data_IF_763480849163
#
_entry.id   IF_763480849163
#
_cell.length_a   1.000
_cell.length_b   1.000
_cell.length_c   1.000
_cell.angle_alpha   90.00
_cell.angle_beta   90.00
_cell.angle_gamma   90.00
#
_symmetry.space_group_name_H-M   'P 1'
#
loop_
_entity.id
_entity.type
_entity.pdbx_description
1 polymer ?
#
# COMPACT_ATOMS: atom_id res chain seq x y z
N UNK A 1 3.40 -12.00 2.52
CA UNK A 1 2.02 -12.03 3.41
C UNK A 1 1.42 -12.44 2.20
N UNK A 2 0.38 -13.33 2.11
CA UNK A 2 -0.59 -14.02 1.45
C UNK A 2 -1.39 -13.03 0.49
N UNK A 3 -1.96 -12.11 1.96
CA UNK A 3 -3.50 -11.18 1.09
C UNK A 3 -2.34 -10.25 0.10
N UNK A 4 -1.02 -9.92 0.42
CA UNK A 4 -0.20 -8.51 -0.44
C UNK A 4 0.53 -9.22 -1.57
N UNK A 5 0.37 -10.75 -2.04
CA UNK A 5 1.31 -11.15 -2.73
C UNK A 5 0.31 -11.80 -3.51
N UNK A 6 -1.07 -12.01 -3.20
CA UNK A 6 -1.86 -11.97 -4.30
C UNK A 6 -2.69 -10.89 -4.81
N UNK A 7 -2.76 -9.83 -4.24
CA UNK A 7 -2.98 -8.72 -4.79
C UNK A 7 -1.99 -7.86 -5.86
N UNK A 8 -0.56 -8.10 -5.34
CA UNK A 8 0.31 -7.98 -6.48
C UNK A 8 0.42 -8.49 -7.93
N UNK A 9 -0.22 -9.92 -7.39
CA UNK A 9 -0.28 -11.00 -8.94
C UNK A 9 -1.59 -10.41 -9.44
N UNK A 10 -2.78 -9.75 -9.02
CA UNK A 10 -3.74 -9.67 -9.59
C UNK A 10 -3.99 -8.55 -10.11
N UNK A 11 -3.84 -7.34 -9.50
CA UNK A 11 -3.53 -6.40 -9.51
C UNK A 11 -2.98 -5.06 -8.62
N UNK A 12 -2.08 -4.98 -9.65
CA UNK A 12 -0.89 -3.79 -8.63
C UNK A 12 -1.35 -2.90 -8.24
N UNK A 13 -2.16 -1.99 -8.86
CA UNK A 13 -2.56 -0.91 -8.06
C UNK A 13 -3.40 -0.97 -6.98
N UNK A 14 -4.34 -1.67 -6.98
CA UNK A 14 -5.04 -2.42 -5.76
C UNK A 14 -3.95 -2.97 -4.58
N UNK A 15 -2.61 -3.92 -4.65
CA UNK A 15 -1.33 -3.63 -4.13
C UNK A 15 -0.87 -2.68 -3.60
N UNK A 16 -1.26 -1.72 -4.68
CA UNK A 16 -0.36 -0.27 -3.72
C UNK A 16 -0.98 0.43 -3.02
N UNK A 17 -2.69 0.35 -3.19
CA UNK A 17 -3.41 1.17 -2.20
C UNK A 17 -3.48 0.18 -0.93
N UNK A 18 -3.38 -1.52 -1.32
CA UNK A 18 -3.07 -1.92 0.55
C UNK A 18 -1.57 -1.50 1.13
N UNK A 19 -1.02 -1.61 0.17
CA UNK A 19 0.15 -1.30 1.05
C UNK A 19 0.34 0.21 1.78
N UNK A 20 -0.39 1.44 1.15
CA UNK A 20 -0.42 2.31 1.63
C UNK A 20 -1.01 1.83 2.83
N UNK A 21 -2.30 1.83 3.07
CA UNK A 21 -3.18 1.23 3.82
C UNK A 21 -1.87 0.68 5.10
N UNK A 22 -1.37 -0.37 5.32
CA UNK A 22 -0.48 -1.39 5.96
C UNK A 22 0.24 0.25 6.05
N UNK A 23 1.29 0.63 5.79
CA UNK A 23 1.98 2.10 6.22
C UNK A 23 1.23 2.91 7.03
N UNK A 24 0.42 3.27 6.65
CA UNK A 24 -0.89 4.37 7.56
C UNK A 24 -1.15 2.97 8.82
N UNK A 25 -1.46 2.08 9.26
CA UNK A 25 -1.63 1.49 10.30
C UNK A 25 -0.63 1.08 11.10
N UNK A 26 0.40 0.32 10.66
CA UNK A 26 1.75 0.44 10.98
C UNK A 26 1.99 1.97 12.24
N UNK A 27 1.50 2.99 11.15
CA UNK A 27 2.03 4.53 11.85
C UNK A 27 0.99 4.76 12.86
N UNK A 28 -0.07 4.34 13.02
CA UNK A 28 -1.55 4.53 13.77
C UNK A 28 -0.96 3.82 15.26
N UNK A 29 -0.42 2.64 14.85
CA UNK A 29 -0.01 1.79 16.15
C UNK A 29 1.44 1.81 16.84
N UNK A 30 1.72 3.15 15.95
CA UNK A 30 3.21 3.62 16.82
C UNK A 30 4.24 2.78 16.97
N UNK A 31 4.55 2.07 15.52
CA UNK A 31 5.37 0.95 15.48
C UNK A 31 5.16 0.10 16.42
N UNK A 32 4.52 -0.15 17.31
CA UNK A 32 4.26 -0.97 18.50
C UNK A 32 3.53 -2.42 17.85
N UNK A 33 4.58 -3.76 17.97
CA UNK A 33 4.43 -4.76 17.40
C UNK A 33 2.93 -5.77 18.11
N UNK A 34 2.98 -5.33 19.81
CA UNK A 34 1.88 -6.35 20.47
C UNK A 34 0.30 -5.39 20.24
N UNK A 35 0.64 -4.00 19.81
CA UNK A 35 -0.42 -3.32 19.16
C UNK A 35 -1.00 -3.73 18.13
N UNK A 36 -0.33 -3.85 17.25
CA UNK A 36 -0.48 -4.40 15.75
C UNK A 36 -1.21 -5.75 15.73
N UNK A 37 -0.89 -6.90 16.44
CA UNK A 37 -1.06 -7.97 17.19
C UNK A 37 -2.79 -8.23 17.27
N UNK A 38 -2.87 -7.06 18.82
CA UNK A 38 -4.25 -7.09 19.28
C UNK A 38 -5.13 -6.51 18.50
N UNK A 39 -4.83 -5.13 17.34
CA UNK A 39 -5.93 -4.42 16.93
C UNK A 39 -5.50 -5.03 15.27
N UNK A 40 -4.94 -5.70 14.27
CA UNK A 40 -4.94 -6.08 13.01
C UNK A 40 -5.32 -7.44 12.73
N UNK A 41 -3.81 -8.36 13.53
CA UNK A 41 -3.22 -9.75 13.12
C UNK A 41 -4.18 -10.85 13.90
N UNK A 42 -5.16 -10.24 15.08
CA UNK A 42 -5.90 -11.29 15.60
C UNK A 42 -7.44 -11.21 15.47
N UNK A 43 -7.63 -10.17 14.43
CA UNK A 43 -8.88 -10.30 13.77
C UNK A 43 -8.93 -10.83 12.40
N UNK A 44 -7.67 -11.59 11.59
CA UNK A 44 -7.25 -12.23 10.75
C UNK A 44 -7.96 -13.52 10.97
N UNK A 45 -9.06 -14.25 10.21
CA UNK A 45 -9.39 -15.41 9.80
C UNK A 45 -8.84 -16.51 9.09
N UNK A 46 -7.34 -16.80 9.70
CA UNK A 46 -6.41 -17.37 9.35
C UNK A 46 -5.95 -18.11 10.39
N UNK A 47 -5.30 -19.56 10.35
CA UNK A 47 -4.43 -20.19 11.48
C UNK A 47 -3.54 -19.34 11.85
N UNK A 48 -3.22 -20.48 12.96
CA UNK A 48 -2.02 -19.61 13.98
C UNK A 48 -1.10 -19.18 13.31
N UNK A 49 -0.38 -20.19 12.86
CA UNK A 49 0.86 -20.54 11.64
C UNK A 49 0.97 -19.20 10.34
N UNK A 50 -0.06 -18.85 9.90
CA UNK A 50 -0.38 -18.06 9.58
C UNK A 50 -0.26 -16.71 9.81
N UNK A 51 -0.80 -16.75 10.91
CA UNK A 51 -0.64 -15.41 12.11
C UNK A 51 0.84 -14.53 12.34
N UNK A 52 1.39 -16.04 12.26
CA UNK A 52 3.18 -15.85 12.94
C UNK A 52 3.62 -15.10 11.03
N UNK A 53 3.39 -15.55 10.61
CA UNK A 53 3.95 -15.12 8.90
C UNK A 53 3.39 -13.83 8.90
N UNK A 54 2.14 -13.20 8.97
CA UNK A 54 1.84 -11.92 8.74
C UNK A 54 2.38 -11.14 9.64
N UNK A 55 2.56 -11.47 11.19
CA UNK A 55 3.20 -10.81 12.17
C UNK A 55 4.60 -10.47 11.80
N UNK A 56 5.72 -11.41 11.28
CA UNK A 56 6.79 -11.53 10.55
C UNK A 56 7.03 -10.56 9.21
N UNK A 57 5.77 -10.65 8.85
CA UNK A 57 6.22 -9.58 7.57
C UNK A 57 5.64 -8.14 7.82
N UNK A 58 4.60 -8.04 9.04
CA UNK A 58 4.77 -6.56 9.97
C UNK A 58 5.83 -6.07 10.31
N UNK A 59 6.79 -6.84 10.68
CA UNK A 59 7.98 -6.57 11.85
C UNK A 59 9.10 -5.97 10.54
N UNK A 60 9.05 -7.01 9.33
CA UNK A 60 10.43 -6.62 8.13
C UNK A 60 9.78 -4.93 7.27
N UNK A 61 8.57 -5.06 7.48
CA UNK A 61 8.07 -3.65 7.20
C UNK A 61 8.46 -2.52 7.97
N UNK A 62 7.88 -2.72 9.33
CA UNK A 62 8.37 -1.76 10.45
C UNK A 62 10.02 -1.24 10.51
N UNK A 63 10.71 -2.51 9.94
CA UNK A 63 12.21 -2.43 10.20
C UNK A 63 12.67 -1.23 8.59
N UNK A 64 12.15 -1.63 7.75
CA UNK A 64 12.11 -1.22 6.45
C UNK A 64 11.96 0.11 6.53
N UNK A 65 10.82 0.62 7.13
CA UNK A 65 10.40 1.72 7.26
C UNK A 65 11.04 3.20 8.37
N UNK A 66 11.66 1.97 9.42
CA UNK A 66 12.91 2.86 9.97
C UNK A 66 14.06 3.21 9.30
N UNK A 67 14.70 2.37 8.77
CA UNK A 67 15.77 2.45 8.21
C UNK A 67 15.69 3.24 7.04
N UNK A 68 14.39 3.60 6.02
CA UNK A 68 14.20 4.59 5.11
C UNK A 68 13.91 5.49 5.52
N UNK A 69 13.71 5.89 6.84
CA UNK A 69 13.11 7.28 7.51
C UNK A 69 12.12 7.66 7.05
N UNK A 70 10.70 7.11 6.83
CA UNK A 70 9.47 7.08 6.46
C UNK A 70 8.24 6.73 7.37
N UNK A 71 9.00 6.80 8.87
CA UNK A 71 8.21 6.77 9.97
C UNK A 71 7.12 7.54 10.18
N UNK A 72 7.23 8.78 10.06
CA UNK A 72 6.34 10.18 10.59
C UNK A 72 5.48 9.76 8.54
N UNK A 73 6.05 10.28 7.22
CA UNK A 73 5.63 10.12 6.06
C UNK A 73 6.44 9.73 5.05
N UNK A 74 5.67 9.50 3.86
CA UNK A 74 6.36 9.02 2.89
C UNK A 74 6.06 7.75 3.23
N UNK A 75 6.84 7.13 1.48
CA UNK A 75 6.76 5.53 1.14
C UNK A 75 7.69 4.65 1.57
N UNK A 76 7.92 3.56 1.73
CA UNK A 76 9.13 2.63 1.69
C UNK A 76 9.35 2.75 -0.15
N UNK A 77 10.92 2.35 -0.10
CA UNK A 77 11.24 2.23 -1.52
C UNK A 77 10.85 1.07 -2.53
N UNK A 78 10.20 0.61 -1.87
CA UNK A 78 9.76 -1.16 -2.46
C UNK A 78 8.24 -0.96 -2.97
N UNK A 79 7.47 0.15 -2.64
CA UNK A 79 6.29 0.82 -2.59
C UNK A 79 6.61 2.04 -3.87
N UNK A 80 7.20 3.07 -3.52
CA UNK A 80 7.60 3.83 -5.05
C UNK A 80 8.23 3.61 -6.09
N UNK A 81 8.70 1.59 -6.09
CA UNK A 81 9.26 1.32 -7.12
C UNK A 81 8.03 0.90 -8.07
N UNK A 82 7.11 0.49 -7.71
CA UNK A 82 5.41 0.21 -8.15
C UNK A 82 5.04 1.49 -8.68
N UNK A 83 5.08 2.38 -8.12
CA UNK A 83 4.56 3.67 -8.07
C UNK A 83 5.40 4.44 -10.04
N UNK A 84 6.58 3.99 -10.02
CA UNK A 84 7.49 3.97 -11.08
C UNK A 84 6.64 3.27 -11.99
N UNK A 85 6.79 1.81 -11.84
CA UNK A 85 6.34 0.96 -12.77
C UNK A 85 4.84 1.30 -13.53
N UNK A 86 3.50 1.76 -12.71
CA UNK A 86 2.52 2.14 -12.86
C UNK A 86 2.80 3.39 -13.56
N UNK A 87 3.35 4.50 -13.20
CA UNK A 87 3.91 5.51 -14.03
C UNK A 87 3.99 5.08 -15.37
N UNK A 88 4.93 4.53 -16.08
CA UNK A 88 5.62 4.08 -16.94
C UNK A 88 4.57 3.53 -17.89
N UNK A 89 4.13 2.66 -17.37
CA UNK A 89 2.95 1.64 -18.06
C UNK A 89 1.92 3.17 -18.28
N UNK A 90 1.46 3.64 -17.42
CA UNK A 90 0.37 4.79 -17.54
C UNK A 90 0.89 5.74 -19.18
N UNK A 91 1.70 6.26 -19.04
CA UNK A 91 2.52 6.95 -20.08
C UNK A 91 2.50 6.05 -21.21
N UNK A 92 2.52 4.86 -21.35
CA UNK A 92 2.60 4.12 -22.54
C UNK A 92 1.04 3.98 -23.52
N UNK A 93 0.16 3.63 -22.31
CA UNK A 93 -1.18 3.78 -22.43
C UNK A 93 -1.57 5.12 -22.95
N UNK A 94 -1.53 6.23 -22.51
CA UNK A 94 -1.85 7.39 -23.19
C UNK A 94 -1.31 7.43 -24.44
N UNK A 95 -0.54 7.26 -24.86
CA UNK A 95 0.09 7.10 -26.44
C UNK A 95 -0.65 6.53 -27.31
N UNK A 96 -1.43 5.49 -26.49
CA UNK A 96 -1.79 4.70 -27.72
C UNK A 96 -3.29 5.27 -27.58
N UNK A 97 -3.94 5.35 -29.23
CA UNK A 97 -4.78 5.92 -29.44
C UNK A 97 -6.58 4.90 -29.61
N UNK A 98 -6.43 3.69 -29.10
CA UNK A 98 -7.00 2.77 -28.63
C UNK A 98 -7.35 2.82 -26.93
N UNK A 99 -6.77 3.15 -26.27
CA UNK A 99 -6.83 3.37 -25.05
C UNK A 99 -7.48 4.90 -24.73
N UNK A 100 -8.49 5.34 -25.36
CA UNK A 100 -8.79 7.14 -24.54
C UNK A 100 -9.90 6.39 -23.21
N UNK A 101 -10.58 5.35 -23.58
CA UNK A 101 -11.29 5.29 -22.24
C UNK A 101 -10.81 4.66 -21.46
N UNK A 102 -9.53 4.19 -21.06
CA UNK A 102 -8.55 3.88 -20.39
C UNK A 102 -8.01 4.61 -19.26
N UNK A 103 -7.16 5.93 -20.32
CA UNK A 103 -6.37 7.35 -20.15
C UNK A 103 -8.01 7.69 -18.86
N UNK A 104 -9.02 8.25 -19.33
CA UNK A 104 -9.96 8.97 -18.74
C UNK A 104 -10.39 8.41 -17.53
N UNK A 105 -10.70 7.14 -17.30
CA UNK A 105 -10.52 6.43 -16.10
C UNK A 105 -9.30 6.79 -15.23
N UNK A 106 -8.25 6.09 -15.65
CA UNK A 106 -7.26 6.19 -15.19
C UNK A 106 -7.34 7.56 -14.12
N UNK A 107 -7.27 8.88 -15.09
CA UNK A 107 -6.73 9.88 -14.57
C UNK A 107 -8.47 10.47 -14.00
N UNK A 108 -9.46 10.00 -13.72
CA UNK A 108 -10.20 10.27 -12.42
C UNK A 108 -10.19 9.52 -11.54
N UNK A 109 -9.62 8.39 -11.30
CA UNK A 109 -9.12 7.29 -10.46
C UNK A 109 -8.12 8.04 -9.89
N UNK A 110 -7.08 8.70 -10.01
CA UNK A 110 -6.01 9.04 -9.66
C UNK A 110 -6.17 10.45 -8.95
N UNK A 111 -7.01 11.18 -9.49
CA UNK A 111 -7.36 12.54 -8.66
C UNK A 111 -8.16 12.67 -8.36
N UNK A 112 -9.01 11.57 -7.85
CA UNK A 112 -9.79 11.05 -6.95
C UNK A 112 -8.83 10.38 -5.83
N UNK A 113 -8.58 9.76 -5.92
CA UNK A 113 -7.56 8.58 -4.50
C UNK A 113 -6.59 10.33 -4.49
N UNK A 114 -5.99 10.77 -4.87
CA UNK A 114 -5.30 12.09 -4.51
C UNK A 114 -6.07 13.24 -3.81
N UNK A 115 -7.31 13.48 -3.92
CA UNK A 115 -7.44 14.56 -3.27
C UNK A 115 -8.45 13.74 -1.87
N UNK A 116 -8.51 12.67 -1.95
CA UNK A 116 -9.11 11.91 -0.91
C UNK A 116 -7.79 12.01 0.01
N UNK A 117 -6.74 11.19 -0.16
CA UNK A 117 -5.86 10.97 0.52
C UNK A 117 -5.32 12.27 1.22
N UNK A 118 -5.44 13.61 0.32
CA UNK A 118 -4.61 14.77 0.33
C UNK A 118 -5.47 15.32 2.07
N UNK A 119 -7.38 14.83 1.18
CA UNK A 119 -8.19 15.39 2.60
C UNK A 119 -7.61 14.79 3.81
N UNK A 120 -7.48 13.29 3.88
CA UNK A 120 -7.35 12.74 5.35
C UNK A 120 -6.12 13.16 5.92
N UNK A 121 -4.94 13.58 4.96
CA UNK A 121 -3.75 14.43 5.91
C UNK A 121 -4.08 16.03 6.69
N UNK A 122 -5.05 16.37 5.80
CA UNK A 122 -5.53 17.62 6.41
C UNK A 122 -6.48 17.63 7.93
N UNK A 123 -6.91 16.19 7.77
CA UNK A 123 -7.98 16.20 9.36
C UNK A 123 -7.47 15.73 10.44
N UNK A 124 -6.38 15.05 10.15
CA UNK A 124 -5.01 14.57 11.01
C UNK A 124 -4.42 15.34 11.64
#
# INVERSE_FOLDING_TARGET
MIIARQKRKENIAEYLLYMWQVEDLIRANKFDMDSINRTVIAHYDQPEEVKKEIAQWYEELIEMMRSEGVMEKGHIQLNKNVIITLTDLHLRLLKSPKEMVYSAAYYLLLITYYLFSTSSFTIL
#
